data_IF_503670491994
#
_entry.id   IF_503670491994
#
_cell.length_a   1.000
_cell.length_b   1.000
_cell.length_c   1.000
_cell.angle_alpha   90.00
_cell.angle_beta   90.00
_cell.angle_gamma   90.00
#
_symmetry.space_group_name_H-M   'P 1'
#
loop_
_entity.id
_entity.type
_entity.pdbx_description
1 polymer ?
#
# COMPACT_ATOMS: atom_id res chain seq x y z
N UNK A 1 -9.25 60.31 24.84
CA UNK A 1 -10.35 59.05 24.08
C UNK A 1 -9.30 57.94 24.20
N UNK A 2 -9.84 56.78 24.57
CA UNK A 2 -8.67 55.52 24.34
C UNK A 2 -9.18 54.64 22.87
N UNK A 3 -8.41 54.40 22.58
CA UNK A 3 -8.33 53.62 21.17
C UNK A 3 -8.87 52.06 21.74
N UNK A 4 -10.12 51.52 20.51
CA UNK A 4 -10.53 50.51 21.53
C UNK A 4 -9.32 48.89 20.41
N UNK A 5 -9.01 47.66 21.42
CA UNK A 5 -8.23 47.32 21.10
C UNK A 5 -9.01 46.01 20.73
N UNK A 6 -9.14 45.57 18.75
CA UNK A 6 -9.26 44.64 18.27
C UNK A 6 -8.65 43.30 18.79
N UNK A 7 -9.63 42.11 19.35
CA UNK A 7 -9.46 41.33 20.30
C UNK A 7 -9.46 40.01 19.16
N UNK A 8 -7.88 39.67 18.18
CA UNK A 8 -7.96 38.38 17.82
C UNK A 8 -9.14 37.27 18.23
N UNK A 9 -9.57 36.79 17.45
CA UNK A 9 -9.98 35.62 17.68
C UNK A 9 -9.12 34.32 18.19
N UNK A 10 -8.81 33.55 18.84
CA UNK A 10 -8.09 32.58 19.29
C UNK A 10 -8.38 31.35 18.34
N UNK A 11 -7.58 30.58 17.79
CA UNK A 11 -8.09 29.87 16.81
C UNK A 11 -8.67 28.55 18.02
N UNK A 12 -9.70 28.19 17.44
CA UNK A 12 -10.78 27.01 17.81
C UNK A 12 -9.70 25.79 17.89
N UNK A 13 -9.94 25.13 18.87
CA UNK A 13 -8.57 23.76 19.16
C UNK A 13 -9.49 22.53 19.16
N UNK A 14 -10.10 22.18 17.86
CA UNK A 14 -11.14 21.39 16.87
C UNK A 14 -10.08 20.46 16.77
N UNK A 15 -8.76 20.39 16.35
CA UNK A 15 -7.58 19.65 15.71
C UNK A 15 -6.84 18.33 15.92
N UNK A 16 -6.95 18.86 17.38
CA UNK A 16 -5.89 17.54 17.82
C UNK A 16 -6.61 16.08 18.23
N UNK A 17 -7.89 16.17 18.58
CA UNK A 17 -8.48 14.94 18.84
C UNK A 17 -8.80 13.95 17.66
N UNK A 18 -9.18 14.42 16.37
CA UNK A 18 -8.71 13.72 15.01
C UNK A 18 -7.51 12.97 14.66
N UNK A 19 -6.44 13.63 15.00
CA UNK A 19 -4.70 13.25 14.92
C UNK A 19 -4.79 12.07 15.52
N UNK A 20 -5.08 11.82 16.11
CA UNK A 20 -4.72 9.92 17.10
C UNK A 20 -5.05 9.03 16.45
N UNK A 21 -6.46 8.63 15.47
CA UNK A 21 -6.89 7.65 14.89
C UNK A 21 -6.43 7.77 13.34
N UNK A 22 -4.78 7.24 13.15
CA UNK A 22 -4.72 7.00 11.80
C UNK A 22 -4.97 5.65 11.68
N UNK A 23 -6.24 4.94 11.08
CA UNK A 23 -5.90 3.68 10.69
C UNK A 23 -5.34 2.97 9.55
N UNK A 24 -3.96 4.03 9.02
CA UNK A 24 -3.51 3.13 8.41
C UNK A 24 -1.95 3.20 9.04
N UNK A 25 -1.91 3.55 10.70
CA UNK A 25 -0.45 3.06 10.80
C UNK A 25 -0.60 1.54 10.87
N UNK A 26 -1.63 0.83 11.59
CA UNK A 26 -1.83 -0.67 11.10
C UNK A 26 -1.57 -1.48 9.96
N UNK A 27 -2.48 -0.53 9.50
CA UNK A 27 -2.19 -1.40 7.68
C UNK A 27 -1.02 -1.32 6.74
N UNK A 28 -0.08 -0.24 7.35
CA UNK A 28 1.42 -0.27 6.95
C UNK A 28 2.23 -1.51 7.96
N UNK A 29 2.21 -1.97 9.06
CA UNK A 29 2.43 -2.66 9.77
C UNK A 29 2.64 -3.95 9.09
N UNK A 30 1.24 -4.21 8.65
CA UNK A 30 1.07 -5.43 7.69
C UNK A 30 1.48 -5.49 6.65
N UNK A 31 1.79 -4.58 6.23
CA UNK A 31 2.41 -4.10 4.43
C UNK A 31 4.09 -4.64 4.61
N UNK A 32 4.77 -4.49 6.65
CA UNK A 32 5.98 -4.63 6.44
C UNK A 32 6.36 -5.92 7.09
N UNK A 33 5.47 -6.68 7.76
CA UNK A 33 5.51 -8.22 8.38
C UNK A 33 5.17 -9.37 7.63
N UNK A 34 4.97 -9.14 6.13
CA UNK A 34 4.66 -10.91 5.90
C UNK A 34 6.35 -11.42 5.08
N UNK A 35 6.03 -12.49 5.82
CA UNK A 35 7.77 -13.34 5.53
C UNK A 35 7.39 -13.33 4.23
N UNK A 36 8.42 -13.43 3.50
CA UNK A 36 9.23 -13.59 2.10
C UNK A 36 9.10 -15.08 2.13
N UNK A 37 8.21 -16.04 1.28
CA UNK A 37 8.57 -17.50 0.53
C UNK A 37 9.86 -17.53 0.45
N UNK A 38 10.87 -17.59 1.02
CA UNK A 38 12.20 -18.54 0.46
C UNK A 38 12.24 -19.58 0.28
N UNK A 39 11.64 -19.59 -1.34
CA UNK A 39 12.00 -20.96 -2.22
C UNK A 39 13.13 -21.12 -2.76
N UNK A 40 13.63 -21.99 -1.90
CA UNK A 40 14.91 -22.98 -2.25
C UNK A 40 14.30 -24.60 -2.04
N UNK A 41 14.24 -25.31 -3.03
CA UNK A 41 13.81 -26.48 -3.20
C UNK A 41 14.94 -27.42 -2.08
N UNK A 42 14.78 -28.32 -1.60
CA UNK A 42 15.30 -29.60 -0.95
C UNK A 42 14.65 -30.79 -2.00
N UNK A 43 15.53 -31.19 -2.36
CA UNK A 43 15.25 -32.53 -2.98
C UNK A 43 15.50 -33.91 -1.83
N UNK A 44 14.43 -34.34 -1.41
CA UNK A 44 14.46 -35.68 -0.95
C UNK A 44 13.14 -36.33 0.08
N UNK A 45 12.70 -37.32 -0.65
CA UNK A 45 11.51 -38.10 -0.34
C UNK A 45 10.62 -38.21 1.00
N UNK A 46 9.72 -38.83 1.17
CA UNK A 46 8.43 -38.54 2.14
C UNK A 46 8.68 -39.55 3.43
N UNK A 47 8.41 -38.60 4.49
CA UNK A 47 7.74 -39.52 6.03
C UNK A 47 7.05 -39.09 6.28
N UNK A 48 5.74 -39.34 6.52
CA UNK A 48 4.82 -38.50 7.32
C UNK A 48 4.89 -38.07 8.72
N UNK A 49 4.94 -36.60 8.86
CA UNK A 49 5.19 -36.31 10.48
C UNK A 49 4.14 -34.70 10.13
N UNK A 50 3.63 -35.57 11.23
CA UNK A 50 1.94 -34.49 12.14
C UNK A 50 2.10 -32.58 11.83
N UNK A 51 0.99 -32.13 10.89
CA UNK A 51 1.61 -30.42 10.81
C UNK A 51 1.43 -29.68 11.85
N UNK A 52 2.46 -28.76 12.08
CA UNK A 52 2.56 -28.14 13.00
C UNK A 52 2.09 -26.95 12.44
N UNK A 53 0.74 -26.54 12.90
CA UNK A 53 -0.09 -25.43 12.60
C UNK A 53 1.14 -24.15 13.12
N UNK A 54 1.30 -23.30 12.62
CA UNK A 54 1.82 -22.09 13.05
C UNK A 54 0.77 -21.00 13.41
N UNK A 55 0.04 -20.69 14.68
CA UNK A 55 -0.58 -20.04 14.87
C UNK A 55 -0.80 -18.39 13.88
N UNK A 56 -2.08 -18.73 13.17
CA UNK A 56 -2.45 -17.45 12.82
C UNK A 56 -3.06 -16.79 13.78
N UNK A 57 -3.17 -15.50 13.67
CA UNK A 57 -3.88 -14.45 14.71
C UNK A 57 -4.81 -15.37 14.76
N UNK A 58 -5.90 -15.35 16.43
CA UNK A 58 -6.78 -16.43 16.63
C UNK A 58 -8.02 -15.25 15.44
N UNK A 59 -8.91 -15.87 15.33
CA UNK A 59 -10.51 -15.13 14.57
C UNK A 59 -10.71 -14.48 16.00
N UNK A 60 -11.13 -12.96 15.35
CA UNK A 60 -11.70 -12.02 16.39
C UNK A 60 -13.38 -12.86 16.73
N UNK A 61 -13.18 -13.09 18.03
CA UNK A 61 -14.87 -13.25 18.51
C UNK A 61 -15.52 -12.92 18.06
N UNK A 62 -16.80 -13.83 17.71
CA UNK A 62 -17.81 -13.48 16.97
C UNK A 62 -18.52 -12.34 17.37
N UNK A 63 -18.85 -11.09 16.97
CA UNK A 63 -19.67 -10.35 17.09
C UNK A 63 -21.24 -10.68 17.58
N UNK A 64 -21.54 -9.67 18.82
CA UNK A 64 -23.05 -9.81 19.38
C UNK A 64 -23.66 -9.70 18.30
N UNK A 65 -25.10 -10.57 18.39
CA UNK A 65 -26.04 -9.91 17.10
C UNK A 65 -26.79 -8.79 17.01
N UNK A 66 -26.31 -7.67 17.98
CA UNK A 66 -26.58 -7.17 18.31
C UNK A 66 -25.34 -6.19 17.53
N UNK A 67 -24.42 -6.13 17.50
CA UNK A 67 -23.60 -5.62 16.74
C UNK A 67 -23.27 -5.43 15.24
N UNK A 68 -23.68 -6.54 14.77
CA UNK A 68 -23.92 -7.12 13.64
C UNK A 68 -25.34 -6.73 12.70
N UNK A 69 -26.17 -6.28 13.84
CA UNK A 69 -27.21 -5.49 13.32
C UNK A 69 -27.19 -3.86 12.99
N UNK A 70 -26.04 -3.47 13.64
CA UNK A 70 -25.75 -2.26 13.69
C UNK A 70 -24.76 -1.84 12.71
N UNK A 71 -24.18 -3.10 12.28
CA UNK A 71 -23.29 -2.80 10.49
C UNK A 71 -24.13 -2.88 9.85
N UNK A 72 -25.27 -3.64 9.55
CA UNK A 72 -25.95 -3.62 8.47
C UNK A 72 -27.03 -2.26 8.30
N UNK A 73 -27.24 -1.99 9.49
CA UNK A 73 -28.04 -0.47 9.77
C UNK A 73 -26.97 0.70 8.51
N UNK A 74 -25.80 0.51 8.91
CA UNK A 74 -24.90 1.51 8.95
C UNK A 74 -24.61 1.28 7.24
N UNK A 75 -24.45 0.03 7.09
CA UNK A 75 -24.59 0.00 5.20
C UNK A 75 -25.68 0.22 4.61
N UNK A 76 -27.19 0.29 5.19
CA UNK A 76 -28.11 0.96 4.53
C UNK A 76 -28.08 2.49 4.56
N UNK A 77 -27.30 2.81 5.71
CA UNK A 77 -27.09 4.36 5.87
C UNK A 77 -26.42 5.00 4.91
N UNK A 78 -25.15 4.30 4.38
CA UNK A 78 -24.58 5.09 3.11
C UNK A 78 -25.34 5.19 1.90
N UNK A 79 -26.74 4.49 1.68
CA UNK A 79 -27.42 5.19 0.44
C UNK A 79 -27.78 6.16 0.80
N UNK A 80 -28.51 6.80 1.99
CA UNK A 80 -28.94 8.24 2.64
C UNK A 80 -27.89 8.94 2.01
N UNK A 81 -28.06 10.04 1.59
CA UNK A 81 -27.08 11.26 1.71
C UNK A 81 -27.31 12.10 2.91
N UNK A 82 -27.67 11.87 3.61
CA UNK A 82 -27.84 12.57 4.81
C UNK A 82 -26.67 12.01 6.05
N UNK A 83 -27.36 10.58 6.31
CA UNK A 83 -26.18 9.89 6.99
C UNK A 83 -25.17 8.94 6.53
N UNK A 84 -25.01 8.70 4.92
CA UNK A 84 -23.59 8.41 4.48
C UNK A 84 -22.53 9.05 5.61
N UNK A 85 -22.17 10.64 5.54
CA UNK A 85 -20.77 10.23 5.45
C UNK A 85 -20.32 10.00 7.32
N UNK A 86 -21.57 9.90 8.17
CA UNK A 86 -21.68 9.25 9.07
C UNK A 86 -21.38 7.96 9.25
N UNK A 87 -21.97 7.46 8.35
CA UNK A 87 -21.99 5.76 8.03
C UNK A 87 -20.80 5.43 7.70
N UNK A 88 -19.67 6.26 6.46
CA UNK A 88 -18.43 5.92 6.28
C UNK A 88 -17.72 5.78 6.91
N UNK A 89 -17.41 7.17 8.19
CA UNK A 89 -16.61 7.02 9.11
C UNK A 89 -16.88 5.80 10.06
N UNK A 90 -18.31 5.28 10.74
CA UNK A 90 -18.39 4.63 11.50
C UNK A 90 -17.90 2.85 10.92
N UNK A 91 -18.35 2.68 9.62
CA UNK A 91 -17.65 1.48 9.21
C UNK A 91 -16.42 1.56 8.66
N UNK A 92 -15.67 2.60 8.28
CA UNK A 92 -14.17 2.67 8.16
C UNK A 92 -13.50 1.71 9.39
N UNK A 93 -14.03 2.62 10.59
CA UNK A 93 -13.67 2.45 11.95
C UNK A 93 -13.75 0.53 12.41
N UNK A 94 -15.05 0.38 11.86
CA UNK A 94 -15.41 -1.01 12.26
C UNK A 94 -14.99 -2.28 10.83
N UNK A 95 -14.02 -1.86 10.21
CA UNK A 95 -13.89 -2.68 9.12
C UNK A 95 -13.00 -3.86 9.60
N UNK A 96 -12.33 -3.95 10.42
CA UNK A 96 -10.99 -4.97 10.97
C UNK A 96 -11.91 -6.05 12.11
N UNK A 97 -13.41 -5.60 12.47
CA UNK A 97 -13.84 -6.45 13.00
C UNK A 97 -15.12 -7.10 13.03
N UNK A 98 -15.37 -7.06 11.65
CA UNK A 98 -16.28 -7.54 10.81
C UNK A 98 -15.97 -8.36 9.60
N UNK A 99 -15.62 -9.33 9.68
CA UNK A 99 -14.99 -10.17 8.42
C UNK A 99 -15.48 -10.52 7.59
N UNK A 100 -16.99 -10.46 7.42
CA UNK A 100 -17.75 -10.64 6.19
C UNK A 100 -18.32 -9.23 5.58
N UNK A 101 -17.92 -8.01 6.15
CA UNK A 101 -17.79 -6.83 5.48
C UNK A 101 -17.68 -6.44 4.17
N UNK A 102 -16.59 -7.28 3.70
CA UNK A 102 -16.22 -7.03 2.09
C UNK A 102 -17.44 -7.78 0.95
N UNK A 103 -18.30 -9.03 1.75
CA UNK A 103 -19.45 -9.58 1.27
C UNK A 103 -20.28 -8.82 1.25
N UNK A 104 -20.82 -8.35 2.54
CA UNK A 104 -22.28 -7.15 3.19
C UNK A 104 -21.99 -6.12 1.70
N UNK A 105 -20.52 -5.28 1.81
CA UNK A 105 -20.90 -4.19 0.84
C UNK A 105 -20.80 -4.45 -0.56
N UNK A 106 -20.21 -5.49 -1.53
CA UNK A 106 -20.29 -5.94 -2.68
C UNK A 106 -21.89 -6.44 -3.02
N UNK A 107 -22.32 -7.07 -2.37
CA UNK A 107 -23.81 -7.72 -2.63
C UNK A 107 -24.63 -7.19 -2.28
N UNK A 108 -24.49 -6.29 -1.65
CA UNK A 108 -26.25 -4.95 -1.10
C UNK A 108 -26.16 -4.31 -1.78
N UNK A 109 -26.77 -3.71 -2.63
CA UNK A 109 -27.55 -3.13 -3.93
C UNK A 109 -27.17 -1.49 -3.49
N UNK A 110 -26.92 -1.29 -4.65
CA UNK A 110 -26.34 0.31 -4.78
C UNK A 110 -25.29 0.70 -3.63
N UNK A 111 -24.69 -0.42 -3.25
CA UNK A 111 -23.25 0.32 -2.31
C UNK A 111 -21.98 0.31 -3.20
N UNK A 112 -21.67 -0.40 -3.74
CA UNK A 112 -20.67 0.10 -4.59
C UNK A 112 -20.81 1.41 -5.62
N UNK A 113 -21.94 1.15 -6.32
CA UNK A 113 -21.91 2.99 -6.68
C UNK A 113 -21.69 3.80 -6.18
N UNK A 114 -22.34 3.72 -4.60
CA UNK A 114 -22.35 5.07 -3.60
C UNK A 114 -20.81 5.20 -3.02
N UNK A 115 -20.28 3.91 -3.38
CA UNK A 115 -18.92 4.26 -3.02
C UNK A 115 -17.85 4.82 -3.89
N UNK A 116 -18.15 4.53 -5.40
CA UNK A 116 -17.50 5.25 -6.52
C UNK A 116 -17.83 6.40 -6.96
N UNK A 117 -19.35 6.71 -5.84
CA UNK A 117 -19.77 8.25 -6.59
C UNK A 117 -18.98 9.32 -5.27
N UNK A 118 -18.56 8.31 -4.33
CA UNK A 118 -17.75 9.54 -3.40
C UNK A 118 -16.37 9.80 -3.90
N UNK A 119 -15.79 8.62 -4.33
CA UNK A 119 -14.74 8.63 -5.18
C UNK A 119 -14.39 9.90 -6.02
N UNK A 120 -15.63 9.82 -7.72
CA UNK A 120 -15.69 10.64 -8.66
C UNK A 120 -16.03 12.34 -8.16
N UNK A 121 -16.49 12.00 -7.26
CA UNK A 121 -17.00 13.46 -6.62
C UNK A 121 -16.22 14.53 -6.63
N UNK A 122 -14.70 13.98 -5.89
CA UNK A 122 -13.14 14.60 -5.25
C UNK A 122 -12.82 14.97 -6.67
N UNK A 123 -12.82 14.66 -8.06
CA UNK A 123 -11.76 14.84 -9.28
C UNK A 123 -11.78 15.93 -9.52
N UNK A 124 -13.05 16.80 -9.44
CA UNK A 124 -13.14 17.99 -9.70
C UNK A 124 -11.91 19.06 -9.06
N UNK A 125 -11.68 18.26 -7.61
CA UNK A 125 -11.35 19.29 -6.39
C UNK A 125 -9.61 18.62 -6.67
N UNK A 126 -9.41 18.14 -7.58
CA UNK A 126 -7.51 18.12 -7.71
C UNK A 126 -6.93 18.51 -8.65
N UNK A 127 -7.58 19.28 -9.98
CA UNK A 127 -7.03 20.33 -10.60
C UNK A 127 -8.13 21.62 -10.85
N UNK A 128 -8.25 22.57 -10.25
CA UNK A 128 -6.93 23.19 -9.59
C UNK A 128 -6.51 22.37 -8.13
N UNK A 129 -5.65 22.21 -7.30
CA UNK A 129 -5.75 21.38 -5.61
C UNK A 129 -6.72 22.24 -5.00
N UNK A 130 -7.38 21.97 -4.75
CA UNK A 130 -8.96 22.67 -3.70
C UNK A 130 -9.50 21.49 -2.91
N UNK A 131 -8.46 20.09 -2.64
CA UNK A 131 -9.19 19.55 -1.65
C UNK A 131 -8.62 19.82 -0.74
N UNK A 132 -9.98 20.03 0.71
CA UNK A 132 -9.90 19.97 2.13
C UNK A 132 -9.48 18.80 3.00
N UNK A 133 -9.23 19.25 3.47
CA UNK A 133 -9.43 18.32 5.07
C UNK A 133 -10.37 16.96 5.11
N UNK A 134 -11.41 18.04 5.23
CA UNK A 134 -12.92 17.65 5.79
C UNK A 134 -13.09 16.37 4.13
N UNK A 135 -13.04 16.67 3.05
CA UNK A 135 -13.38 15.83 1.72
C UNK A 135 -12.15 14.84 1.51
N UNK A 136 -11.18 15.24 2.01
CA UNK A 136 -9.57 13.99 1.90
C UNK A 136 -10.70 12.58 2.80
N UNK A 137 -10.85 13.34 4.26
CA UNK A 137 -10.94 12.48 5.10
C UNK A 137 -12.34 11.67 4.91
N UNK A 138 -12.85 12.38 4.42
CA UNK A 138 -14.67 11.63 4.23
C UNK A 138 -14.38 10.57 2.34
N UNK A 139 -13.78 10.76 1.73
CA UNK A 139 -13.42 9.89 0.67
C UNK A 139 -12.13 8.86 1.23
N UNK A 140 -11.54 9.05 2.06
CA UNK A 140 -10.67 8.13 2.53
C UNK A 140 -11.43 7.30 3.30
N UNK A 141 -12.56 7.34 3.93
CA UNK A 141 -13.47 6.37 4.87
C UNK A 141 -14.18 5.56 3.57
N UNK A 142 -14.44 6.14 2.65
CA UNK A 142 -14.75 5.30 1.45
C UNK A 142 -13.68 4.37 0.82
N UNK A 143 -12.55 4.81 0.55
CA UNK A 143 -11.16 4.19 -0.09
C UNK A 143 -11.09 2.97 1.01
N UNK A 144 -11.04 3.59 2.20
CA UNK A 144 -10.80 2.52 3.53
C UNK A 144 -11.95 1.23 3.16
N UNK A 145 -13.73 1.33 3.20
CA UNK A 145 -13.99 0.26 2.82
C UNK A 145 -14.43 -0.15 1.36
N UNK A 146 -13.30 0.17 0.23
CA UNK A 146 -12.77 0.13 -1.08
C UNK A 146 -11.85 -1.43 -0.65
N UNK A 147 -11.08 -0.96 0.44
CA UNK A 147 -9.84 -1.54 0.50
C UNK A 147 -10.36 -2.66 1.13
N UNK A 148 -11.01 -2.71 2.04
CA UNK A 148 -11.67 -4.23 2.67
C UNK A 148 -12.15 -5.18 1.69
N UNK A 149 -13.01 -4.87 0.37
CA UNK A 149 -13.49 -5.49 -0.38
C UNK A 149 -11.99 -6.14 -1.64
N UNK A 150 -10.93 -5.21 -1.76
CA UNK A 150 -10.10 -5.55 -2.09
C UNK A 150 -9.51 -6.48 -1.75
N UNK A 151 -8.99 -6.76 -0.51
CA UNK A 151 -8.46 -7.55 0.36
C UNK A 151 -9.06 -8.91 0.53
N UNK A 152 -10.69 -8.71 0.94
CA UNK A 152 -11.17 -10.29 0.41
C UNK A 152 -11.16 -11.41 -0.59
N UNK A 153 -11.06 -12.63 -0.04
CA UNK A 153 -10.74 -13.68 -1.32
C UNK A 153 -11.79 -13.94 -2.44
N UNK A 154 -13.34 -13.67 -1.84
CA UNK A 154 -14.39 -14.00 -2.93
C UNK A 154 -14.16 -12.68 -3.19
N UNK A 155 -14.44 -11.27 -3.00
CA UNK A 155 -14.52 -10.03 -3.60
C UNK A 155 -13.52 -9.47 -4.36
N UNK A 156 -12.15 -10.02 -4.21
CA UNK A 156 -11.38 -9.44 -4.80
C UNK A 156 -11.42 -9.18 -5.91
N UNK A 157 -11.64 -10.40 -6.97
CA UNK A 157 -11.59 -11.19 -8.31
C UNK A 157 -12.80 -9.93 -8.90
N UNK A 158 -13.76 -9.97 -8.31
CA UNK A 158 -15.32 -9.28 -8.46
C UNK A 158 -14.40 -7.89 -9.11
N UNK A 159 -13.96 -7.13 -7.95
CA UNK A 159 -13.51 -5.88 -7.55
C UNK A 159 -12.62 -5.38 -8.55
N UNK A 160 -11.49 -6.83 -9.31
CA UNK A 160 -10.28 -6.30 -10.46
C UNK A 160 -11.38 -6.34 -11.62
N UNK A 161 -12.72 -7.36 -11.85
CA UNK A 161 -13.45 -7.43 -13.01
C UNK A 161 -14.27 -6.38 -13.29
N UNK A 162 -14.42 -5.13 -12.47
CA UNK A 162 -14.83 -4.25 -12.62
C UNK A 162 -13.90 -3.47 -12.82
N UNK A 163 -12.69 -3.00 -13.15
CA UNK A 163 -11.68 -2.11 -13.23
C UNK A 163 -12.00 -1.08 -11.93
N UNK A 164 -12.40 -1.37 -10.58
CA UNK A 164 -12.60 -0.67 -9.34
C UNK A 164 -10.68 0.48 -9.28
N UNK A 165 -9.78 -0.80 -9.60
CA UNK A 165 -8.27 -0.23 -9.09
C UNK A 165 -8.39 1.57 -9.99
N UNK A 166 -8.66 1.58 -11.60
CA UNK A 166 -8.52 2.61 -12.17
C UNK A 166 -9.12 3.91 -11.84
N UNK A 167 -10.10 4.00 -11.04
CA UNK A 167 -10.58 5.21 -10.27
C UNK A 167 -9.65 6.11 -9.02
N UNK A 168 -8.77 5.16 -8.82
CA UNK A 168 -7.76 5.40 -7.98
C UNK A 168 -6.34 6.37 -8.50
N UNK A 169 -6.31 5.88 -9.80
CA UNK A 169 -5.45 6.45 -11.08
C UNK A 169 -4.76 8.25 -10.60
N UNK A 170 -6.32 8.72 -10.61
CA UNK A 170 -6.32 10.21 -10.80
C UNK A 170 -6.21 10.59 -9.43
N UNK A 171 -5.97 9.77 -8.29
CA UNK A 171 -5.80 10.33 -6.72
C UNK A 171 -3.78 9.96 -6.67
N UNK A 172 -3.31 9.29 -7.21
CA UNK A 172 -2.18 8.46 -7.50
C UNK A 172 -1.35 9.47 -8.29
N UNK A 173 -2.05 10.13 -8.96
CA UNK A 173 -1.28 10.81 -10.69
C UNK A 173 -1.18 12.64 -9.85
N UNK A 174 -1.83 13.14 -8.36
CA UNK A 174 -1.68 14.16 -7.85
C UNK A 174 -0.28 14.25 -7.43
N UNK A 175 0.04 16.05 -7.44
CA UNK A 175 1.40 15.98 -7.02
C UNK A 175 1.61 17.16 -5.89
N UNK A 176 0.59 17.71 -5.88
CA UNK A 176 0.54 18.55 -4.56
C UNK A 176 0.80 17.78 -3.37
N UNK A 177 1.91 18.38 -2.40
CA UNK A 177 2.11 17.97 -1.29
C UNK A 177 1.48 18.23 0.30
N UNK A 178 0.40 18.66 -0.09
CA UNK A 178 -0.57 19.30 1.33
C UNK A 178 -0.95 18.20 1.59
N UNK A 179 -1.18 17.95 3.08
CA UNK A 179 -1.84 16.96 4.26
C UNK A 179 -2.75 16.12 3.55
N UNK A 180 -4.29 16.74 2.70
CA UNK A 180 -5.49 15.91 1.97
C UNK A 180 -4.57 15.42 0.98
N UNK A 181 -3.57 16.23 0.47
CA UNK A 181 -3.16 14.79 -1.05
C UNK A 181 -2.36 13.99 -0.67
N UNK A 182 -1.76 13.94 0.27
CA UNK A 182 -0.93 12.90 0.94
C UNK A 182 -1.74 11.97 1.46
N UNK A 183 -2.54 12.07 2.68
CA UNK A 183 -3.38 10.92 2.30
C UNK A 183 -4.31 10.20 2.10
N UNK A 184 -4.66 11.24 0.53
CA UNK A 184 -5.57 10.66 -0.20
C UNK A 184 -4.47 9.88 -1.37
N UNK A 185 -3.32 10.13 -1.47
CA UNK A 185 -2.19 8.78 -2.05
C UNK A 185 -2.17 7.82 -1.22
N UNK A 186 -1.66 8.32 -0.01
CA UNK A 186 -1.53 6.93 0.63
C UNK A 186 -2.29 5.80 0.97
N UNK A 187 -4.11 6.55 0.70
CA UNK A 187 -5.11 5.44 0.93
C UNK A 187 -5.23 5.09 -0.12
N UNK A 188 -5.04 5.34 -0.94
CA UNK A 188 -5.49 4.61 -2.58
C UNK A 188 -4.33 3.77 -2.54
N UNK A 189 -3.08 4.11 -2.76
CA UNK A 189 -2.19 2.79 -2.78
C UNK A 189 -2.44 2.21 -1.46
N UNK A 190 -3.09 2.59 -0.52
CA UNK A 190 -3.67 1.17 0.40
C UNK A 190 -4.81 0.24 -0.33
N UNK A 191 -5.23 0.80 -1.32
CA UNK A 191 -6.32 -0.16 -1.98
C UNK A 191 -5.51 -1.65 -2.39
N UNK A 192 -4.72 -0.33 -3.55
CA UNK A 192 -3.85 -1.44 -4.52
C UNK A 192 -3.00 -2.63 -3.56
N UNK A 193 -2.46 -1.95 -2.45
CA UNK A 193 -1.18 -3.32 -1.88
C UNK A 193 -1.99 -3.64 -1.60
N UNK A 194 -3.53 -3.85 -0.73
CA UNK A 194 -4.51 -4.92 -0.34
C UNK A 194 -4.53 -6.08 -1.53
N UNK A 195 -4.96 -5.22 -3.09
CA UNK A 195 -4.93 -6.34 -4.29
C UNK A 195 -3.64 -7.37 -4.10
N UNK A 196 -2.61 -6.73 -4.08
CA UNK A 196 -1.07 -7.43 -4.56
C UNK A 196 -0.82 -8.29 -3.23
N UNK A 197 -1.25 -7.75 -1.78
CA UNK A 197 -0.86 -8.56 -1.00
C UNK A 197 -0.84 -10.48 -0.32
N UNK A 198 -2.20 -10.84 -1.68
CA UNK A 198 -2.03 -12.09 -1.55
C UNK A 198 -1.33 -13.03 -2.21
N UNK A 199 -1.05 -14.24 -1.76
CA UNK A 199 0.04 -15.11 -2.41
C UNK A 199 -0.33 -15.42 -3.62
N UNK A 200 -1.32 -15.38 -4.41
CA UNK A 200 -2.56 -15.76 -5.66
C UNK A 200 -2.80 -14.60 -6.33
N UNK A 201 -1.77 -13.87 -6.88
CA UNK A 201 -1.99 -12.19 -6.79
C UNK A 201 -1.60 -12.38 -9.25
N UNK A 202 -1.69 -13.14 -9.79
CA UNK A 202 -0.92 -13.28 -11.03
C UNK A 202 -2.00 -12.58 -11.68
N UNK A 203 -3.34 -12.69 -11.86
CA UNK A 203 -4.44 -11.80 -12.36
C UNK A 203 -4.27 -10.68 -11.88
N UNK A 204 -3.76 -10.42 -10.51
CA UNK A 204 -3.95 -8.92 -10.16
C UNK A 204 -2.58 -8.10 -10.85
N UNK A 205 -1.86 -9.07 -10.81
CA UNK A 205 -0.07 -8.07 -11.72
C UNK A 205 -0.58 -8.01 -12.84
N UNK A 206 -0.90 -9.07 -13.97
CA UNK A 206 -1.56 -8.30 -15.05
C UNK A 206 -2.12 -7.40 -15.40
N UNK A 207 -3.10 -7.28 -14.89
CA UNK A 207 -3.86 -6.25 -14.28
C UNK A 207 -3.06 -4.85 -14.32
N UNK A 208 -2.50 -5.07 -13.33
CA UNK A 208 -1.78 -3.22 -12.86
C UNK A 208 -0.68 -3.13 -14.01
N UNK A 209 0.39 -4.18 -14.63
CA UNK A 209 0.65 -3.65 -15.86
C UNK A 209 0.21 -3.20 -16.98
N UNK A 210 -1.04 -3.71 -17.31
CA UNK A 210 -1.93 -3.33 -18.19
C UNK A 210 -2.05 -2.19 -18.10
N UNK A 211 -2.68 -1.53 -17.28
CA UNK A 211 -2.96 -0.35 -16.60
C UNK A 211 -1.81 0.84 -16.15
N UNK A 212 -0.22 0.42 -16.25
CA UNK A 212 0.48 1.25 -16.08
C UNK A 212 0.89 1.98 -14.72
N UNK A 213 0.66 1.21 -13.66
CA UNK A 213 0.59 1.06 -12.27
C UNK A 213 2.15 1.57 -11.82
N UNK A 214 2.91 1.11 -12.68
CA UNK A 214 4.56 1.31 -12.56
C UNK A 214 4.97 2.62 -12.20
N UNK A 215 4.56 3.70 -13.43
CA UNK A 215 5.12 5.14 -13.41
C UNK A 215 4.46 5.85 -11.64
N UNK A 216 3.23 5.47 -11.74
CA UNK A 216 2.96 6.17 -10.50
C UNK A 216 3.19 6.15 -9.21
N UNK A 217 3.80 4.29 -9.40
CA UNK A 217 4.66 4.17 -7.95
C UNK A 217 5.86 4.38 -7.72
N UNK A 218 6.61 4.46 -8.82
CA UNK A 218 7.54 5.54 -9.10
C UNK A 218 7.96 7.03 -8.67
N UNK A 219 7.06 7.32 -9.59
CA UNK A 219 6.86 9.21 -9.05
C UNK A 219 6.80 8.85 -7.01
N UNK A 220 6.01 8.10 -6.88
CA UNK A 220 5.20 8.23 -5.01
C UNK A 220 6.67 8.30 -4.71
N UNK A 221 7.07 6.84 -5.10
CA UNK A 221 8.85 6.57 -4.34
C UNK A 221 9.64 7.65 -4.53
N UNK A 222 9.46 8.45 -5.14
CA UNK A 222 10.65 9.63 -5.18
C UNK A 222 10.40 10.84 -4.75
N UNK A 223 9.19 11.15 -4.40
CA UNK A 223 8.54 12.29 -4.42
C UNK A 223 7.43 12.08 -2.89
N UNK A 224 6.78 11.27 -2.18
CA UNK A 224 5.99 10.98 -1.11
C UNK A 224 6.62 11.04 -0.36
N UNK A 225 5.90 11.04 0.93
CA UNK A 225 5.94 10.85 2.22
C UNK A 225 6.72 9.25 2.60
N UNK A 226 7.75 9.30 3.53
CA UNK A 226 7.79 7.90 3.77
C UNK A 226 6.59 6.73 3.66
N UNK A 227 5.42 6.83 4.67
CA UNK A 227 4.19 6.26 4.31
C UNK A 227 3.91 6.00 3.14
N UNK A 228 4.32 6.75 2.36
CA UNK A 228 3.19 6.23 0.85
C UNK A 228 4.52 5.78 0.13
N UNK A 229 5.88 6.09 0.06
CA UNK A 229 7.15 5.77 -0.12
C UNK A 229 7.20 4.06 0.04
N UNK A 230 6.73 3.93 1.42
CA UNK A 230 7.12 2.46 1.91
C UNK A 230 5.72 1.64 1.44
N UNK A 231 4.46 1.96 0.86
CA UNK A 231 3.29 1.12 0.39
C UNK A 231 3.57 1.20 -1.18
N UNK A 232 4.03 2.39 -1.77
CA UNK A 232 4.27 2.09 -3.27
C UNK A 232 5.59 1.07 -3.53
N UNK A 233 6.66 1.37 -3.10
CA UNK A 233 7.96 0.02 -3.38
C UNK A 233 7.05 -1.10 -2.86
N UNK A 234 6.45 -1.36 -1.71
CA UNK A 234 5.99 -2.84 -1.53
C UNK A 234 4.90 -3.34 -3.10
N UNK A 235 4.41 -2.74 -2.99
CA UNK A 235 3.61 -2.34 -4.82
C UNK A 235 4.43 -2.95 -5.71
N UNK A 236 5.47 -2.41 -6.06
CA UNK A 236 6.84 -2.91 -6.93
C UNK A 236 7.61 -4.58 -7.12
N UNK A 237 7.55 -3.85 -5.43
CA UNK A 237 8.06 -5.38 -5.22
C UNK A 237 7.34 -6.67 -5.43
N UNK A 238 6.24 -6.95 -5.38
CA UNK A 238 5.25 -7.81 -5.42
C UNK A 238 4.82 -8.05 -7.07
N UNK A 239 5.05 -6.66 -7.97
CA UNK A 239 5.16 -6.84 -9.40
C UNK A 239 6.37 -7.45 -9.72
N UNK A 240 7.48 -7.14 -8.60
CA UNK A 240 8.80 -7.99 -9.49
C UNK A 240 9.03 -9.04 -8.46
N UNK A 241 8.32 -9.86 -7.50
CA UNK A 241 8.19 -11.12 -7.48
C UNK A 241 7.66 -11.89 -8.26
N UNK A 242 6.59 -11.61 -9.36
CA UNK A 242 5.95 -12.74 -10.52
C UNK A 242 6.82 -12.50 -11.72
N UNK A 243 7.04 -13.31 -11.94
CA UNK A 243 7.68 -13.80 -13.28
C UNK A 243 7.33 -12.67 -14.55
N UNK A 244 6.34 -12.97 -14.42
CA UNK A 244 5.36 -11.80 -15.81
C UNK A 244 6.02 -10.28 -15.35
N UNK A 245 5.75 -9.97 -13.54
CA UNK A 245 6.34 -8.73 -13.63
C UNK A 245 7.32 -8.07 -13.67
N UNK A 246 8.73 -9.43 -13.66
CA UNK A 246 10.22 -9.35 -13.57
C UNK A 246 10.56 -8.87 -15.11
N UNK A 247 9.46 -9.71 -15.63
CA UNK A 247 10.27 -10.27 -17.31
C UNK A 247 9.59 -8.56 -18.05
N UNK A 248 8.37 -7.82 -17.62
CA UNK A 248 7.91 -7.12 -17.91
C UNK A 248 9.00 -5.76 -17.66
N UNK A 249 9.03 -5.76 -16.68
CA UNK A 249 10.56 -4.02 -16.17
C UNK A 249 11.47 -4.61 -16.63
N UNK A 250 11.86 -5.71 -16.78
CA UNK A 250 13.39 -6.00 -17.50
C UNK A 250 13.45 -6.19 -19.16
N UNK A 251 12.36 -6.00 -19.75
CA UNK A 251 12.11 -6.33 -20.96
C UNK A 251 13.12 -5.36 -22.22
N UNK A 252 12.55 -4.10 -21.21
CA UNK A 252 13.26 -2.98 -21.98
C UNK A 252 14.03 -1.94 -21.03
N UNK A 253 15.30 -1.44 -21.74
CA UNK A 253 16.17 -0.21 -21.19
C UNK A 253 15.58 0.47 -20.16
N UNK A 254 14.51 1.35 -20.79
CA UNK A 254 13.74 2.46 -20.32
C UNK A 254 13.26 2.21 -18.99
N UNK A 255 12.27 1.04 -19.07
CA UNK A 255 11.37 0.33 -18.27
C UNK A 255 12.64 0.13 -16.79
N UNK A 256 13.43 -0.75 -17.16
CA UNK A 256 14.47 -1.24 -16.15
C UNK A 256 15.42 0.28 -15.61
N UNK A 257 15.86 0.64 -16.70
CA UNK A 257 16.37 2.43 -15.90
C UNK A 257 15.23 3.50 -15.03
N UNK A 258 14.39 2.87 -15.23
CA UNK A 258 13.31 3.68 -14.49
C UNK A 258 13.15 3.35 -13.27
N UNK A 259 13.17 2.36 -12.71
CA UNK A 259 12.75 1.52 -11.50
C UNK A 259 14.51 1.44 -11.27
N UNK A 260 15.45 1.29 -11.86
CA UNK A 260 16.46 1.31 -11.09
C UNK A 260 17.43 2.59 -10.48
N UNK A 261 16.68 3.92 -11.43
CA UNK A 261 16.93 4.79 -10.92
C UNK A 261 15.98 5.44 -9.63
N UNK A 262 15.05 5.09 -9.33
CA UNK A 262 13.94 5.14 -8.41
C UNK A 262 14.70 4.87 -7.75
N UNK A 263 14.83 3.47 -7.44
CA UNK A 263 15.64 2.74 -6.25
C UNK A 263 17.01 2.89 -6.14
N UNK A 264 17.92 3.33 -6.64
CA UNK A 264 19.15 4.24 -6.67
C UNK A 264 18.87 5.51 -6.12
N UNK A 265 18.31 6.59 -5.65
CA UNK A 265 18.28 7.71 -5.43
C UNK A 265 17.31 7.44 -4.09
N UNK A 266 16.16 5.97 -3.49
CA UNK A 266 15.74 6.20 -2.27
C UNK A 266 17.02 5.47 -1.71
N UNK A 267 17.99 4.34 -2.35
CA UNK A 267 19.45 4.87 -0.95
C UNK A 267 20.12 5.55 -1.09
N UNK A 268 20.38 6.33 -1.90
CA UNK A 268 20.93 7.95 -1.15
C UNK A 268 20.21 8.61 -0.20
N UNK A 269 19.33 8.57 -0.43
CA UNK A 269 17.99 8.86 1.03
C UNK A 269 17.74 8.30 2.31
N UNK A 270 18.28 6.86 2.18
CA UNK A 270 18.22 5.69 3.18
C UNK A 270 19.39 6.32 4.33
N UNK A 271 20.52 6.35 3.29
CA UNK A 271 21.69 7.18 3.94
C UNK A 271 22.19 7.86 5.10
N UNK A 272 20.95 8.94 5.15
CA UNK A 272 20.53 10.01 5.72
C UNK A 272 19.26 9.71 6.84
N UNK A 273 18.32 8.87 5.95
CA UNK A 273 17.20 8.83 7.00
C UNK A 273 17.13 7.63 7.60
N UNK A 274 17.85 6.35 7.49
CA UNK A 274 18.05 5.75 8.25
C UNK A 274 16.68 4.71 8.13
N UNK A 275 15.94 4.83 7.58
CA UNK A 275 14.93 3.90 7.61
C UNK A 275 14.68 2.79 7.20
N UNK A 276 14.94 1.89 8.01
CA UNK A 276 15.04 0.55 8.28
C UNK A 276 13.51 -0.44 7.24
N UNK A 277 12.55 -0.12 7.47
CA UNK A 277 10.99 -0.53 6.31
C UNK A 277 11.40 -0.30 4.75
N UNK A 278 12.21 1.40 4.96
CA UNK A 278 12.14 1.33 3.11
C UNK A 278 13.47 0.11 2.57
N UNK A 279 14.75 0.16 3.77
CA UNK A 279 15.70 -0.35 2.98
C UNK A 279 15.57 -1.87 2.93
N UNK A 280 14.28 -2.79 3.59
CA UNK A 280 14.54 -3.69 3.46
C UNK A 280 13.42 -3.85 1.54
N UNK A 281 12.56 -3.19 1.79
CA UNK A 281 12.37 -3.37 0.44
C UNK A 281 12.72 -3.00 -0.87
N UNK A 282 13.84 -1.82 -0.23
CA UNK A 282 14.68 -1.38 -1.91
C UNK A 282 15.72 -3.24 -1.81
N UNK A 283 16.36 -3.47 -0.92
CA UNK A 283 17.08 -4.84 -1.21
C UNK A 283 16.61 -5.69 -1.63
N UNK A 284 15.18 -6.09 -1.56
CA UNK A 284 14.10 -7.39 -2.27
C UNK A 284 14.43 -6.75 -3.28
N UNK A 285 13.85 -5.45 -3.54
CA UNK A 285 13.81 -5.40 -5.13
C UNK A 285 14.58 -5.47 -6.09
N UNK A 286 16.44 -5.50 -5.49
CA UNK A 286 17.16 -5.49 -6.23
C UNK A 286 17.83 -6.68 -6.19
N UNK A 287 17.34 -7.84 -5.02
CA UNK A 287 17.84 -9.15 -5.15
C UNK A 287 17.21 -10.12 -6.15
N UNK A 288 15.51 -9.22 -6.33
CA UNK A 288 14.75 -9.68 -7.32
C UNK A 288 15.16 -9.50 -8.73
N UNK A 289 15.26 -8.31 -9.27
CA UNK A 289 16.28 -8.02 -10.40
C UNK A 289 17.11 -9.08 -11.04
N UNK A 290 18.14 -9.37 -9.53
CA UNK A 290 19.62 -10.21 -9.99
C UNK A 290 18.93 -11.25 -10.65
N UNK A 291 17.71 -11.57 -10.19
CA UNK A 291 17.48 -13.25 -10.99
C UNK A 291 17.27 -12.87 -12.35
N UNK A 292 17.05 -11.60 -13.17
CA UNK A 292 16.74 -11.19 -14.58
C UNK A 292 19.19 -11.85 -15.22
N UNK A 293 19.30 -12.22 -16.24
CA UNK A 293 20.38 -12.07 -16.46
C UNK A 293 20.94 -10.52 -17.28
N UNK A 294 19.93 -9.94 -17.71
CA UNK A 294 20.62 -8.77 -18.56
C UNK A 294 20.64 -7.70 -17.21
N UNK A 295 19.27 -7.71 -16.42
CA UNK A 295 19.30 -7.16 -15.04
C UNK A 295 20.52 -7.18 -14.30
N UNK A 296 21.01 -7.93 -14.10
CA UNK A 296 22.07 -8.63 -13.57
C UNK A 296 23.18 -8.15 -13.51
N UNK A 297 23.56 -8.60 -15.12
CA UNK A 297 25.05 -7.84 -15.97
C UNK A 297 25.08 -6.12 -15.76
N UNK A 298 23.60 -5.42 -15.74
CA UNK A 298 23.41 -3.99 -15.44
C UNK A 298 23.76 -3.59 -13.93
N UNK A 299 23.52 -4.37 -12.77
CA UNK A 299 23.69 -4.13 -11.52
C UNK A 299 25.34 -4.41 -11.39
N UNK A 300 25.62 -5.34 -11.54
CA UNK A 300 27.39 -5.22 -11.74
C UNK A 300 27.90 -3.67 -11.46
N UNK A 301 27.27 -3.24 -12.59
CA UNK A 301 28.04 -1.86 -12.81
C UNK A 301 27.45 -0.42 -12.30
N UNK A 302 26.13 -0.24 -11.94
CA UNK A 302 25.39 0.18 -11.49
C UNK A 302 24.35 0.05 -10.28
N UNK A 303 24.83 -0.78 -9.01
CA UNK A 303 23.98 -0.82 -8.06
C UNK A 303 25.00 0.01 -6.44
N UNK A 304 24.29 1.07 -6.14
CA UNK A 304 24.73 1.60 -5.38
C UNK A 304 25.81 1.66 -4.23
N UNK A 305 26.73 2.34 -4.32
CA UNK A 305 27.84 1.92 -3.73
C UNK A 305 27.59 1.47 -2.06
N UNK A 306 25.81 2.32 -1.56
CA UNK A 306 26.09 2.33 0.00
C UNK A 306 25.09 1.22 -0.01
N UNK A 307 24.83 -0.21 -0.92
CA UNK A 307 24.59 -1.17 -0.65
C UNK A 307 25.85 -2.18 -0.59
N UNK A 308 27.15 -2.10 -1.07
CA UNK A 308 28.00 -2.61 -1.41
C UNK A 308 29.43 -2.69 -0.23
N UNK A 309 28.97 -1.56 0.64
CA UNK A 309 29.74 -1.37 1.65
C UNK A 309 29.53 -1.98 2.77
N UNK A 310 30.01 -1.04 3.95
CA UNK A 310 29.17 -1.18 5.36
C UNK A 310 28.09 -0.02 5.75
N UNK A 311 28.14 0.75 4.68
CA UNK A 311 27.27 2.01 5.25
C UNK A 311 25.65 1.10 6.43
N UNK A 312 25.18 0.58 5.35
CA UNK A 312 23.88 -0.38 6.59
C UNK A 312 24.06 -1.24 7.16
N UNK A 313 25.38 -2.26 7.59
CA UNK A 313 25.93 -2.75 8.78
C UNK A 313 24.90 -2.45 10.16
N UNK A 314 25.59 -1.55 10.25
CA UNK A 314 24.40 -1.12 11.99
C UNK A 314 22.91 -1.19 11.85
N UNK A 315 22.31 -0.61 10.38
CA UNK A 315 21.14 -0.69 10.40
C UNK A 315 20.32 -1.96 10.52
N UNK A 316 21.13 -2.99 9.57
CA UNK A 316 20.87 -4.30 9.47
C UNK A 316 21.43 -5.74 10.73
N UNK A 317 21.67 -5.04 11.47
CA UNK A 317 22.37 -5.83 12.80
C UNK A 317 20.94 -6.15 13.87
N UNK A 318 19.71 -5.54 14.02
CA UNK A 318 18.15 -6.31 14.21
C UNK A 318 17.38 -6.77 13.13
N UNK A 319 18.06 -7.17 11.44
CA UNK A 319 17.30 -7.73 10.57
C UNK A 319 17.82 -8.43 9.87
N UNK A 320 18.20 -9.45 10.91
CA UNK A 320 19.31 -10.86 9.73
C UNK A 320 18.52 -11.42 8.46
N UNK A 321 17.48 -11.16 8.19
CA UNK A 321 16.75 -11.46 6.95
C UNK A 321 17.18 -10.41 5.89
N UNK A 322 16.79 -9.20 5.82
CA UNK A 322 17.21 -8.40 4.99
C UNK A 322 18.95 -8.36 4.70
N UNK A 323 19.38 -8.56 6.32
CA UNK A 323 21.07 -8.51 6.14
C UNK A 323 21.02 -10.04 4.66
N UNK A 324 20.60 -11.01 5.24
CA UNK A 324 20.52 -12.38 4.04
C UNK A 324 20.68 -12.14 2.93
N UNK A 325 19.48 -11.38 2.16
CA UNK A 325 18.72 -10.58 1.09
C UNK A 325 19.98 -10.12 0.67
N UNK A 326 20.87 -9.06 0.85
CA UNK A 326 21.77 -8.06 1.02
C UNK A 326 23.28 -9.14 0.43
N UNK A 327 23.62 -10.20 1.24
CA UNK A 327 24.38 -10.46 0.87
C UNK A 327 23.87 -11.94 -0.26
N UNK A 328 23.25 -12.02 -0.41
CA UNK A 328 22.51 -13.05 -1.42
C UNK A 328 23.00 -12.03 -3.02
N UNK A 329 22.42 -10.85 -3.15
CA UNK A 329 22.70 -10.38 -4.20
C UNK A 329 23.62 -9.74 -4.31
N UNK A 330 24.54 -9.46 -3.17
CA UNK A 330 26.44 -9.14 -3.61
C UNK A 330 26.86 -10.55 -4.23
N UNK A 331 26.68 -11.94 -3.97
CA UNK A 331 26.42 -13.03 -4.46
C UNK A 331 26.29 -12.93 -5.80
N UNK A 332 24.75 -13.06 -6.24
CA UNK A 332 24.70 -13.33 -7.57
C UNK A 332 25.54 -12.00 -8.26
N UNK A 333 25.97 -11.21 -7.83
CA UNK A 333 26.66 -9.85 -8.86
C UNK A 333 28.08 -10.38 -8.86
N UNK A 334 28.48 -11.25 -8.13
CA UNK A 334 29.78 -11.73 -8.14
C UNK A 334 29.73 -12.79 -9.15
N UNK A 335 28.75 -13.78 -8.83
CA UNK A 335 29.30 -15.24 -9.72
C UNK A 335 29.37 -14.36 -11.31
N UNK A 336 30.20 -15.45 -11.85
CA UNK A 336 30.59 -15.23 -13.16
C UNK A 336 29.55 -15.87 -14.10
#
# INVERSE_FOLDING_TARGET
MPMAGLISPKPVSYMQHNLQYNPYQRGVQAFSDSPAATGLPPLAHPTPHQGVFLPGNPPNPPLSVNEETKIYALVIDLLNADSRESALLELSKKREQFDDLALVLWHSFGIMPVLLQEIVSVYPLLSPPNLTAHVSNRVCNALALLQCVASHPETRQLFLNAHIPLFLYPFLNTTSKTRPFEYLRLTSLGVIGALVKQNDNTTVIHFLLSTEIIPLCLRIMETGTELSKTVAIFIVQKILLDETGLTYICHTYERFYAVGTVLSNMVNQLVETQAVRLLKHVVRCYLRLSDNLRAREALRACLPEPLRDNTFNALLKGDLVTKRCLTTLLNNLNEQ
#
